data_IF_606707510964
#
_entry.id   IF_606707510964
#
_cell.length_a   1.000
_cell.length_b   1.000
_cell.length_c   1.000
_cell.angle_alpha   90.00
_cell.angle_beta   90.00
_cell.angle_gamma   90.00
#
_symmetry.space_group_name_H-M   'P 1'
#
loop_
_entity.id
_entity.type
_entity.pdbx_description
1 polymer ?
#
# COMPACT_ATOMS: atom_id res chain seq x y z
N UNK A 1 28.46 31.72 13.97
CA UNK A 1 26.93 31.94 13.75
C UNK A 1 26.29 31.47 15.01
N UNK A 2 27.09 31.21 16.87
CA UNK A 2 26.25 32.05 17.54
C UNK A 2 24.83 31.92 17.54
N UNK A 3 24.57 30.65 18.91
CA UNK A 3 23.50 30.72 19.72
C UNK A 3 23.12 31.95 19.83
N UNK A 4 21.73 31.72 19.91
CA UNK A 4 20.56 33.05 20.65
C UNK A 4 19.42 32.69 20.75
N UNK A 5 18.49 32.22 21.83
CA UNK A 5 17.24 32.82 22.19
C UNK A 5 17.22 31.45 23.10
N UNK A 6 17.55 32.58 24.69
CA UNK A 6 16.94 31.96 25.68
C UNK A 6 16.81 33.06 26.78
N UNK A 7 15.20 32.49 26.46
CA UNK A 7 14.44 32.97 27.90
C UNK A 7 14.42 33.78 28.35
N UNK A 8 13.66 35.26 28.21
CA UNK A 8 13.35 35.94 28.90
C UNK A 8 12.31 35.84 30.22
N UNK A 9 12.48 36.70 31.09
CA UNK A 9 11.80 36.71 32.66
C UNK A 9 11.67 36.32 33.76
N UNK A 10 12.15 36.84 34.68
CA UNK A 10 12.07 38.15 35.00
C UNK A 10 10.86 36.97 36.29
N UNK A 11 11.59 37.14 38.04
CA UNK A 11 10.86 37.37 38.86
C UNK A 11 11.87 37.36 40.17
N UNK A 12 12.10 38.99 40.53
CA UNK A 12 12.80 39.31 41.76
C UNK A 12 11.34 39.02 42.30
N UNK A 13 11.14 38.33 43.39
CA UNK A 13 10.63 38.17 44.90
C UNK A 13 11.89 38.69 46.29
N UNK A 14 11.62 39.61 46.44
CA UNK A 14 13.02 40.21 48.03
C UNK A 14 11.56 39.75 48.78
N UNK A 15 11.51 39.46 49.73
CA UNK A 15 10.90 39.73 51.11
C UNK A 15 11.85 39.13 52.71
N UNK A 16 11.90 40.68 53.18
CA UNK A 16 13.04 40.41 54.28
C UNK A 16 12.17 40.15 55.54
N UNK A 17 12.91 39.34 56.53
CA UNK A 17 12.82 39.96 57.78
C UNK A 17 11.68 38.71 58.99
N UNK A 18 12.08 38.51 59.83
CA UNK A 18 11.61 37.54 61.29
C UNK A 18 12.32 36.60 61.85
N UNK A 19 13.01 37.37 62.42
CA UNK A 19 13.50 36.13 64.07
C UNK A 19 12.13 35.88 64.85
N UNK A 20 12.06 35.17 65.16
CA UNK A 20 11.10 34.51 65.95
C UNK A 20 10.91 33.42 66.32
N UNK A 21 11.23 33.01 67.98
CA UNK A 21 11.27 32.27 68.79
C UNK A 21 10.45 30.50 68.29
N UNK A 22 10.98 29.72 69.34
CA UNK A 22 10.35 28.56 69.13
C UNK A 22 8.36 28.29 69.52
N UNK A 23 7.95 27.24 68.78
CA UNK A 23 6.28 27.48 69.27
C UNK A 23 6.56 25.62 68.48
N UNK A 24 6.43 24.82 69.32
CA UNK A 24 5.92 23.44 68.89
C UNK A 24 4.61 23.38 67.79
N UNK A 25 4.83 23.30 66.59
CA UNK A 25 3.56 23.35 65.74
C UNK A 25 3.33 21.33 65.07
N UNK A 26 2.55 20.67 65.71
CA UNK A 26 1.57 19.73 65.10
C UNK A 26 1.36 20.25 63.70
N UNK A 27 2.42 19.85 63.04
CA UNK A 27 2.31 19.79 61.51
C UNK A 27 1.34 18.73 61.00
N UNK A 28 -0.32 19.31 61.30
CA UNK A 28 -0.68 18.33 59.87
C UNK A 28 0.01 18.25 58.49
N UNK A 29 0.69 17.24 57.99
CA UNK A 29 1.47 17.83 56.81
C UNK A 29 0.12 17.59 55.72
N UNK A 30 0.30 18.85 55.05
CA UNK A 30 -0.62 18.51 53.63
C UNK A 30 0.13 18.08 52.69
N UNK A 31 0.15 16.42 53.00
CA UNK A 31 0.54 15.77 51.78
C UNK A 31 -0.27 16.25 50.76
N UNK A 32 0.89 17.23 49.96
CA UNK A 32 0.15 17.36 48.11
C UNK A 32 0.23 16.06 47.37
N UNK A 33 -0.60 15.24 47.44
CA UNK A 33 -0.81 14.23 46.31
C UNK A 33 -0.15 14.64 45.07
N UNK A 34 0.68 14.96 44.16
CA UNK A 34 0.91 15.19 42.63
C UNK A 34 0.37 13.75 42.34
N UNK A 35 -1.02 13.61 42.00
CA UNK A 35 -1.81 13.12 41.12
C UNK A 35 -1.24 13.39 39.80
N UNK A 36 -0.31 12.04 39.00
CA UNK A 36 0.40 11.97 37.61
C UNK A 36 -0.83 11.20 37.17
N UNK A 37 -1.91 12.32 36.76
CA UNK A 37 -2.72 12.66 35.37
C UNK A 37 -2.28 11.62 34.54
N UNK A 38 -2.17 10.45 34.21
CA UNK A 38 -2.07 9.79 32.93
C UNK A 38 -2.79 10.49 31.71
N UNK A 39 -2.21 11.56 31.36
CA UNK A 39 -3.08 11.64 29.94
C UNK A 39 -4.04 10.85 29.40
N UNK A 40 -4.97 10.82 29.47
CA UNK A 40 -5.94 9.44 28.42
C UNK A 40 -5.40 9.80 26.94
N UNK A 41 -5.03 8.54 26.34
CA UNK A 41 -4.18 8.62 25.41
C UNK A 41 -5.26 9.36 24.16
N UNK A 42 -4.73 10.65 23.52
CA UNK A 42 -5.43 11.34 22.57
C UNK A 42 -6.32 10.18 21.44
N UNK A 43 -7.47 10.59 21.44
CA UNK A 43 -8.19 9.15 20.16
C UNK A 43 -7.12 9.55 18.85
N UNK A 44 -6.72 8.89 18.73
CA UNK A 44 -5.71 8.76 17.33
C UNK A 44 -7.15 8.10 16.40
N UNK A 45 -7.26 9.14 15.61
CA UNK A 45 -8.03 8.65 14.27
C UNK A 45 -7.66 7.60 13.56
N UNK A 46 -8.72 6.80 12.85
CA UNK A 46 -8.33 5.60 12.06
C UNK A 46 -6.79 5.31 10.73
N UNK A 47 -6.60 6.51 10.56
CA UNK A 47 -5.70 6.61 9.44
C UNK A 47 -4.38 7.13 10.47
N UNK A 48 -4.17 7.71 11.38
CA UNK A 48 -3.70 7.76 12.12
C UNK A 48 -2.62 6.88 12.74
N UNK A 49 -3.89 6.09 13.26
CA UNK A 49 -3.51 4.60 13.90
C UNK A 49 -2.89 3.70 13.14
N UNK A 50 -3.31 3.87 12.08
CA UNK A 50 -2.80 3.08 10.71
C UNK A 50 -1.30 3.41 10.73
N UNK A 51 -0.86 4.79 10.44
CA UNK A 51 0.46 5.43 10.10
C UNK A 51 1.35 4.94 10.98
N UNK A 52 0.32 5.27 12.37
CA UNK A 52 1.69 4.49 13.53
C UNK A 52 1.77 3.13 13.51
N UNK A 53 0.61 2.18 13.36
CA UNK A 53 1.07 0.92 13.08
C UNK A 53 2.25 0.26 12.02
N UNK A 54 2.10 1.09 10.88
CA UNK A 54 2.63 1.03 9.29
C UNK A 54 4.04 1.37 10.12
N UNK A 55 4.29 2.35 10.81
CA UNK A 55 5.77 3.20 11.04
C UNK A 55 6.04 2.20 11.99
N UNK A 56 5.85 1.95 13.17
CA UNK A 56 6.15 0.97 14.08
C UNK A 56 6.81 -0.67 13.52
N UNK A 57 6.30 -0.69 13.10
CA UNK A 57 6.31 -2.56 11.69
C UNK A 57 7.71 -2.29 10.80
N UNK A 58 7.65 -0.83 9.92
CA UNK A 58 7.98 -1.12 8.69
C UNK A 58 9.13 0.23 8.93
N UNK A 59 8.57 1.57 9.18
CA UNK A 59 9.46 2.74 9.00
C UNK A 59 10.80 2.87 10.26
N UNK A 60 10.51 2.48 11.35
CA UNK A 60 10.93 2.30 12.29
C UNK A 60 12.62 2.41 12.61
N UNK A 61 12.85 1.82 11.21
CA UNK A 61 14.61 1.04 11.47
C UNK A 61 14.70 1.41 9.94
N UNK A 62 15.92 2.23 9.49
CA UNK A 62 16.15 2.08 7.99
C UNK A 62 16.44 1.25 7.34
N UNK A 63 16.83 0.00 7.71
CA UNK A 63 17.20 -1.24 7.22
C UNK A 63 15.90 -2.11 6.46
N UNK A 64 14.50 -1.77 7.79
CA UNK A 64 13.68 -2.50 7.52
C UNK A 64 13.03 -1.44 6.65
N UNK A 65 12.78 -0.14 6.48
CA UNK A 65 11.96 0.34 5.70
C UNK A 65 12.82 0.63 4.59
N UNK A 66 14.11 0.27 4.02
CA UNK A 66 14.32 0.22 2.96
C UNK A 66 14.41 -1.53 2.30
N UNK A 67 14.28 -2.59 2.72
CA UNK A 67 13.57 -3.69 2.37
C UNK A 67 12.26 -3.82 2.09
N UNK A 68 11.31 -3.21 3.04
CA UNK A 68 10.05 -3.06 2.33
C UNK A 68 10.05 -1.89 1.12
N UNK A 69 10.50 -1.43 0.42
CA UNK A 69 10.79 -0.06 -0.74
C UNK A 69 11.18 -0.77 -1.39
N UNK A 70 12.25 -1.99 -1.45
CA UNK A 70 12.51 -2.73 -2.48
C UNK A 70 11.56 -3.76 -2.73
N UNK A 71 11.19 -4.90 -2.15
CA UNK A 71 10.16 -5.48 -2.23
C UNK A 71 8.78 -5.31 -2.64
N UNK A 72 8.83 -4.08 -2.33
CA UNK A 72 7.17 -3.03 -2.67
C UNK A 72 7.23 -2.81 -3.40
N UNK A 73 8.29 -2.18 -4.45
CA UNK A 73 8.89 -2.18 -6.04
C UNK A 73 8.75 -3.18 -6.84
N UNK A 74 9.22 -4.47 -6.77
CA UNK A 74 9.36 -5.76 -7.31
C UNK A 74 7.80 -5.91 -7.44
N UNK A 75 6.96 -5.93 -6.37
CA UNK A 75 5.68 -6.14 -6.02
C UNK A 75 4.95 -5.52 -7.22
N UNK A 76 5.11 -3.80 -7.03
CA UNK A 76 4.79 -3.30 -7.53
C UNK A 76 4.66 -3.69 -9.01
N UNK A 77 5.53 -3.92 -9.74
CA UNK A 77 6.27 -3.80 -11.12
C UNK A 77 5.35 -5.29 -11.48
N UNK A 78 5.80 -6.24 -10.89
CA UNK A 78 4.81 -7.32 -11.25
C UNK A 78 2.92 -7.38 -11.39
N UNK A 79 2.53 -6.30 -10.44
CA UNK A 79 1.36 -5.96 -10.67
C UNK A 79 1.28 -5.13 -11.58
N UNK A 80 1.32 -4.31 -11.46
CA UNK A 80 1.50 -3.05 -12.63
C UNK A 80 1.71 -4.07 -14.20
N UNK A 81 2.53 -4.47 -14.22
CA UNK A 81 2.69 -5.05 -15.64
C UNK A 81 1.64 -5.72 -16.22
N UNK A 82 0.82 -6.67 -15.40
CA UNK A 82 -0.13 -8.12 -15.71
C UNK A 82 -1.56 -6.63 -15.74
N UNK A 83 -1.83 -5.74 -14.81
CA UNK A 83 -3.07 -4.49 -15.00
C UNK A 83 -2.88 -3.80 -15.71
N UNK A 84 -1.96 -3.46 -16.10
CA UNK A 84 -1.71 -2.79 -17.93
C UNK A 84 -2.13 -3.14 -18.93
N UNK A 85 -1.11 -4.60 -19.16
CA UNK A 85 -1.56 -5.45 -19.60
C UNK A 85 -3.05 -6.23 -19.94
N UNK A 86 -3.80 -6.04 -19.06
CA UNK A 86 -5.23 -6.54 -18.65
C UNK A 86 -6.36 -5.20 -19.03
N UNK A 87 -5.98 -3.87 -18.63
CA UNK A 87 -6.52 -3.05 -19.42
C UNK A 87 -6.36 -2.55 -20.70
N UNK A 88 -5.28 -2.93 -21.20
CA UNK A 88 -4.80 -2.26 -22.42
C UNK A 88 -5.93 -3.87 -23.53
N UNK A 89 -5.29 -5.16 -23.69
CA UNK A 89 -6.19 -6.04 -23.88
C UNK A 89 -8.25 -5.89 -24.02
N UNK A 90 -8.15 -5.15 -22.53
CA UNK A 90 -9.78 -5.01 -22.40
C UNK A 90 -10.42 -4.12 -23.52
N UNK A 91 -9.25 -2.62 -23.31
CA UNK A 91 -9.71 -1.68 -24.52
C UNK A 91 -9.39 -2.01 -26.28
N UNK A 92 -8.54 -3.31 -26.25
CA UNK A 92 -8.52 -3.42 -27.35
C UNK A 92 -9.22 -5.13 -27.84
N UNK A 93 -9.89 -5.50 -27.15
CA UNK A 93 -10.35 -6.54 -27.63
C UNK A 93 -11.09 -7.36 -29.05
N UNK A 94 -10.56 -8.13 -29.34
CA UNK A 94 -10.50 -8.15 -31.09
C UNK A 94 -9.46 -7.92 -31.90
N UNK A 95 -9.00 -7.43 -31.80
CA UNK A 95 -7.43 -6.45 -32.70
C UNK A 95 -6.42 -7.11 -32.35
N UNK A 96 -6.30 -7.50 -30.88
CA UNK A 96 -5.01 -8.32 -30.50
C UNK A 96 -4.49 -9.27 -31.26
N UNK A 97 -3.72 -9.75 -31.44
CA UNK A 97 -2.87 -11.02 -32.65
C UNK A 97 -3.50 -12.48 -32.02
N UNK A 98 -3.27 -12.41 -30.26
CA UNK A 98 -3.78 -13.32 -29.53
C UNK A 98 -5.44 -13.61 -29.28
N UNK A 99 -6.26 -13.02 -29.97
CA UNK A 99 -8.07 -13.00 -29.77
C UNK A 99 -7.95 -12.84 -31.24
N UNK A 100 -7.28 -12.90 -32.23
CA UNK A 100 -7.46 -13.02 -33.83
C UNK A 100 -7.87 -14.37 -33.94
N UNK A 101 -8.94 -15.02 -34.21
CA UNK A 101 -9.19 -16.21 -34.43
C UNK A 101 -8.81 -17.08 -36.00
N UNK A 102 -7.48 -17.19 -36.27
CA UNK A 102 -6.82 -17.74 -37.01
C UNK A 102 -7.45 -18.86 -38.40
N UNK A 103 -8.05 -19.30 -37.27
CA UNK A 103 -9.03 -20.97 -38.45
C UNK A 103 -9.71 -19.95 -39.15
N UNK A 104 -10.32 -18.61 -38.82
CA UNK A 104 -10.65 -18.27 -40.34
C UNK A 104 -10.01 -17.81 -41.59
N UNK A 105 -8.86 -18.05 -41.37
CA UNK A 105 -8.09 -17.93 -42.34
C UNK A 105 -7.46 -18.74 -43.36
N UNK A 106 -8.10 -20.36 -42.02
CA UNK A 106 -7.14 -21.09 -43.23
C UNK A 106 -8.26 -21.33 -44.44
N UNK A 107 -7.68 -21.70 -45.65
CA UNK A 107 -8.16 -21.78 -46.44
C UNK A 107 -9.39 -22.83 -46.25
N UNK A 108 -10.63 -22.81 -46.44
CA UNK A 108 -11.24 -23.98 -46.67
C UNK A 108 -10.66 -25.12 -47.96
N UNK A 109 -10.46 -26.14 -47.12
CA UNK A 109 -10.05 -27.25 -47.67
C UNK A 109 -11.54 -27.60 -48.73
N UNK A 110 -11.76 -27.08 -49.65
CA UNK A 110 -13.31 -27.41 -50.64
C UNK A 110 -13.18 -28.36 -50.77
N UNK A 111 -13.97 -29.31 -50.32
CA UNK A 111 -13.98 -30.73 -50.00
C UNK A 111 -14.49 -30.84 -51.40
N UNK A 112 -13.63 -31.21 -52.51
CA UNK A 112 -13.44 -31.76 -53.64
C UNK A 112 -14.87 -32.75 -54.28
N UNK A 113 -16.09 -31.93 -53.93
CA UNK A 113 -17.06 -33.16 -54.48
C UNK A 113 -16.29 -34.10 -55.78
N UNK A 114 -15.92 -35.37 -55.19
CA UNK A 114 -15.92 -36.24 -56.11
C UNK A 114 -17.45 -36.90 -57.30
N UNK A 115 -17.39 -35.64 -58.16
CA UNK A 115 -18.59 -35.92 -59.15
C UNK A 115 -17.85 -37.24 -59.86
N UNK A 116 -18.10 -38.46 -59.41
CA UNK A 116 -17.82 -39.86 -59.77
C UNK A 116 -18.79 -39.89 -61.23
N UNK A 117 -19.06 -39.34 -62.41
CA UNK A 117 -20.07 -39.14 -63.09
C UNK A 117 -18.82 -40.04 -64.26
N UNK A 118 -18.74 -41.47 -64.26
CA UNK A 118 -18.20 -41.80 -64.82
C UNK A 118 -19.47 -42.54 -66.22
N UNK A 119 -19.44 -41.69 -66.90
CA UNK A 119 -20.40 -42.01 -68.26
C UNK A 119 -19.63 -42.71 -69.42
N UNK A 120 -20.25 -43.92 -70.16
CA UNK A 120 -19.70 -44.42 -70.88
C UNK A 120 -18.82 -44.60 -71.42
N UNK A 121 -17.85 -45.93 -71.82
CA UNK A 121 -17.88 -46.60 -73.01
C UNK A 121 -18.06 -48.21 -73.05
N UNK A 122 -18.72 -49.14 -73.69
CA UNK A 122 -18.73 -49.79 -74.27
C UNK A 122 -18.00 -51.24 -74.31
N UNK A 123 -18.57 -52.51 -74.34
CA UNK A 123 -18.14 -52.79 -75.33
C UNK A 123 -19.12 -54.77 -75.61
N UNK A 124 -20.07 -54.76 -76.40
CA UNK A 124 -20.83 -56.22 -76.89
C UNK A 124 -19.72 -57.09 -76.65
N UNK A 125 -20.22 -58.52 -75.53
CA UNK A 125 -20.07 -59.50 -76.23
C UNK A 125 -20.95 -60.50 -75.13
N UNK A 126 -21.47 -61.67 -76.58
CA UNK A 126 -21.63 -63.04 -76.62
C UNK A 126 -22.45 -63.35 -75.19
N UNK A 127 -24.04 -64.03 -75.23
CA UNK A 127 -24.71 -65.21 -75.12
C UNK A 127 -26.14 -64.99 -75.56
#
# INVERSE_FOLDING_TARGET
MLSRIAESALAVARARVGAARGGRFNSKAFSTQISKSYAAPASVGPVNAFAQTWYKLFGSSTARYATFLAVGVILAEMGTNSLTDYLWEANNKGNTYKQVDWSKFDPEEEEEEEDDDDDDDDEDDDE
#
